data_IF_274894553599
#
_entry.id   IF_274894553599
#
_cell.length_a   1.000
_cell.length_b   1.000
_cell.length_c   1.000
_cell.angle_alpha   90.00
_cell.angle_beta   90.00
_cell.angle_gamma   90.00
#
_symmetry.space_group_name_H-M   'P 1'
#
loop_
_entity.id
_entity.type
_entity.pdbx_description
1 polymer ?
#
# COMPACT_ATOMS: atom_id res chain seq x y z
N UNK A 1 -19.55 -26.98 3.98
CA UNK A 1 -19.16 -25.02 4.04
C UNK A 1 -18.50 -25.06 4.38
N UNK A 2 -17.04 -24.65 3.73
CA UNK A 2 -15.98 -23.79 4.95
C UNK A 2 -16.19 -22.59 5.28
N UNK A 3 -15.75 -23.12 6.66
CA UNK A 3 -15.45 -22.31 8.04
C UNK A 3 -14.02 -21.15 7.85
N UNK A 4 -14.72 -20.17 6.76
CA UNK A 4 -13.45 -19.25 6.43
C UNK A 4 -13.26 -18.27 8.58
N UNK A 5 -12.28 -19.02 8.58
CA UNK A 5 -11.97 -18.28 10.05
C UNK A 5 -11.60 -16.62 9.28
N UNK A 6 -12.35 -15.79 9.86
CA UNK A 6 -12.00 -14.42 10.18
C UNK A 6 -10.99 -14.00 10.81
N UNK A 7 -10.12 -13.52 10.11
CA UNK A 7 -9.05 -12.86 10.93
C UNK A 7 -9.41 -11.84 11.83
N UNK A 8 -8.65 -11.89 12.94
CA UNK A 8 -9.22 -10.88 13.92
C UNK A 8 -8.29 -9.64 14.08
N UNK A 9 -7.52 -9.98 13.10
CA UNK A 9 -6.09 -8.55 13.13
C UNK A 9 -5.87 -8.31 11.65
N UNK A 10 -5.51 -7.88 10.76
CA UNK A 10 -5.02 -7.81 9.34
C UNK A 10 -3.61 -6.55 9.38
N UNK A 11 -3.19 -7.10 9.11
CA UNK A 11 -1.69 -6.49 8.62
C UNK A 11 -1.56 -5.71 7.61
N UNK A 12 -1.55 -4.28 7.79
CA UNK A 12 -1.35 -3.30 6.48
C UNK A 12 -0.04 -2.48 6.37
N UNK A 13 0.19 -2.38 4.89
CA UNK A 13 1.11 -1.80 4.85
C UNK A 13 0.69 -0.30 4.29
N UNK A 14 1.30 0.51 4.56
CA UNK A 14 0.90 2.04 4.20
C UNK A 14 2.13 2.65 3.17
N UNK A 15 1.51 3.15 2.22
CA UNK A 15 2.16 3.03 0.93
C UNK A 15 1.99 5.19 0.85
N UNK A 16 3.11 6.11 1.07
CA UNK A 16 2.78 7.28 1.50
C UNK A 16 2.34 8.11 2.82
N UNK A 17 3.51 9.07 3.07
CA UNK A 17 3.15 10.12 4.06
C UNK A 17 2.50 10.93 4.22
N UNK A 18 1.99 11.28 2.93
CA UNK A 18 1.22 12.69 2.22
C UNK A 18 -0.06 13.00 3.31
N UNK A 19 -0.92 13.86 3.23
CA UNK A 19 -1.92 14.33 3.71
C UNK A 19 -2.67 12.81 3.99
N UNK A 20 -3.33 12.14 2.96
CA UNK A 20 -3.94 10.93 3.09
C UNK A 20 -3.31 9.78 3.92
N UNK A 21 -1.95 9.80 3.73
CA UNK A 21 -1.41 8.48 4.32
C UNK A 21 -1.12 9.22 5.54
N UNK A 22 -0.85 10.11 6.42
CA UNK A 22 -0.60 10.44 7.64
C UNK A 22 -2.18 10.01 8.18
N UNK A 23 -3.82 10.57 7.51
CA UNK A 23 -4.66 10.46 8.12
C UNK A 23 -4.77 8.53 8.15
N UNK A 24 -4.71 7.78 7.17
CA UNK A 24 -4.32 6.64 6.99
C UNK A 24 -3.88 6.20 7.79
N UNK A 25 -2.92 6.17 8.46
CA UNK A 25 -1.75 5.86 9.64
C UNK A 25 -2.30 6.25 11.32
N UNK A 26 -3.06 7.49 11.27
CA UNK A 26 -3.63 7.54 12.18
C UNK A 26 -5.26 6.92 12.79
N UNK A 27 -5.80 6.46 11.18
CA UNK A 27 -6.77 5.77 11.48
C UNK A 27 -6.73 4.10 11.42
N UNK A 28 -5.45 3.73 10.98
CA UNK A 28 -5.41 2.48 11.65
C UNK A 28 -4.20 1.99 12.77
N UNK A 29 -3.70 3.13 13.38
CA UNK A 29 -3.58 3.03 14.77
C UNK A 29 -4.77 3.06 16.18
N UNK A 30 -5.63 3.58 15.51
CA UNK A 30 -6.76 3.47 16.32
C UNK A 30 -7.87 2.44 16.28
N UNK A 31 -7.72 1.23 15.31
CA UNK A 31 -7.93 0.19 15.12
C UNK A 31 -8.10 -0.68 15.69
N UNK A 32 -8.60 -2.06 16.57
CA UNK A 32 -7.97 -3.02 17.09
C UNK A 32 -8.02 -3.97 15.99
N UNK A 33 -8.57 -4.11 15.00
CA UNK A 33 -8.77 -5.17 14.11
C UNK A 33 -7.32 -4.61 12.72
N UNK A 34 -6.79 -3.46 13.07
CA UNK A 34 -5.54 -3.28 12.25
C UNK A 34 -4.37 -3.53 12.54
N UNK A 35 -3.25 -3.55 11.92
CA UNK A 35 -1.80 -3.70 12.41
C UNK A 35 -1.33 -3.08 11.28
N UNK A 36 -0.56 -1.65 11.79
CA UNK A 36 0.42 -1.24 10.84
C UNK A 36 1.57 -1.83 10.62
N UNK A 37 2.44 -2.14 9.66
CA UNK A 37 3.12 -3.66 9.73
C UNK A 37 4.17 -2.99 8.50
N UNK A 38 4.06 -1.33 7.91
CA UNK A 38 5.26 -1.13 7.14
C UNK A 38 4.56 0.16 7.00
N UNK A 39 5.93 1.07 6.46
CA UNK A 39 5.33 2.30 5.81
C UNK A 39 6.23 2.29 5.09
N UNK A 40 5.76 2.77 3.85
CA UNK A 40 6.78 3.03 2.00
C UNK A 40 6.94 4.63 2.20
N UNK A 41 7.23 5.63 1.61
CA UNK A 41 8.09 6.68 1.27
C UNK A 41 8.94 6.92 -0.02
N UNK A 42 8.78 7.85 -0.38
CA UNK A 42 9.52 8.29 -1.77
C UNK A 42 10.59 9.46 -1.19
N UNK A 43 10.17 10.39 -0.30
CA UNK A 43 11.23 11.00 0.34
C UNK A 43 12.66 10.09 0.83
N UNK A 44 13.30 9.91 0.58
CA UNK A 44 14.87 9.68 1.28
C UNK A 44 15.23 10.64 2.61
N UNK A 45 15.16 11.33 2.96
CA UNK A 45 14.74 12.30 4.37
C UNK A 45 14.34 11.33 5.52
N UNK A 46 13.17 10.50 4.59
CA UNK A 46 12.19 9.80 5.39
C UNK A 46 12.65 8.80 5.98
N UNK A 47 13.34 8.28 5.26
CA UNK A 47 13.87 6.31 5.41
C UNK A 47 14.54 6.53 6.45
N UNK A 48 13.93 5.37 7.28
CA UNK A 48 14.68 5.25 8.58
C UNK A 48 13.98 5.87 9.70
N UNK A 49 12.90 6.78 9.45
CA UNK A 49 12.21 7.35 10.58
C UNK A 49 11.28 6.54 10.93
N UNK A 50 10.83 6.44 12.37
CA UNK A 50 9.39 5.83 12.66
C UNK A 50 8.19 6.99 12.23
N UNK A 51 7.27 6.23 11.69
CA UNK A 51 5.90 6.28 11.21
C UNK A 51 5.39 7.46 11.79
N UNK A 52 4.95 7.57 13.46
CA UNK A 52 4.44 8.05 14.19
C UNK A 52 5.24 9.62 14.13
N UNK A 53 7.07 9.75 13.99
CA UNK A 53 7.03 10.70 14.22
C UNK A 53 6.91 11.48 12.73
N UNK A 54 7.15 10.89 11.98
CA UNK A 54 7.02 11.79 10.66
C UNK A 54 5.76 12.44 10.51
N UNK A 55 4.72 11.78 10.77
CA UNK A 55 3.75 12.07 10.81
C UNK A 55 3.06 13.41 12.02
N UNK A 56 4.28 13.36 12.75
CA UNK A 56 4.02 14.02 14.37
C UNK A 56 3.19 13.64 15.40
N UNK A 57 3.34 12.40 15.50
CA UNK A 57 2.75 11.78 16.69
C UNK A 57 3.40 11.26 17.62
N UNK A 58 3.48 10.17 18.68
CA UNK A 58 4.48 9.42 19.25
C UNK A 58 4.88 8.02 18.30
N UNK A 59 5.89 7.49 18.83
CA UNK A 59 6.57 6.48 18.10
C UNK A 59 5.59 5.56 18.15
N UNK A 60 5.46 4.96 16.84
CA UNK A 60 4.82 3.50 16.27
C UNK A 60 5.31 2.16 16.33
N UNK A 61 6.88 2.54 16.64
CA UNK A 61 7.39 1.15 16.33
C UNK A 61 7.97 0.61 14.79
N UNK A 62 7.33 1.62 13.99
CA UNK A 62 7.39 1.14 12.03
C UNK A 62 8.13 2.16 11.76
N UNK A 63 9.23 1.43 10.78
CA UNK A 63 10.55 2.13 10.48
C UNK A 63 10.21 2.84 8.68
N UNK A 64 10.08 3.80 8.54
CA UNK A 64 10.14 4.42 7.29
C UNK A 64 11.36 3.49 5.95
N UNK A 65 10.74 3.05 4.73
CA UNK A 65 11.58 2.51 4.12
C UNK A 65 10.85 2.90 2.47
N UNK A 66 11.77 2.80 1.31
CA UNK A 66 11.36 3.24 -0.02
C UNK A 66 11.49 1.81 -0.71
N UNK A 67 11.25 0.64 -0.18
CA UNK A 67 11.65 -0.69 -0.68
C UNK A 67 10.48 -1.38 -0.49
N UNK A 68 9.81 -1.51 -1.60
CA UNK A 68 8.69 -2.50 -1.86
C UNK A 68 8.62 -4.27 -1.66
N UNK A 69 10.08 -4.68 -1.57
CA UNK A 69 10.30 -6.02 -1.97
C UNK A 69 10.35 -6.47 -0.58
N UNK A 70 10.60 -5.35 0.52
CA UNK A 70 10.74 -6.21 2.00
C UNK A 70 9.20 -6.40 2.46
N UNK A 71 8.16 -5.77 1.79
CA UNK A 71 7.31 -6.64 1.93
C UNK A 71 5.97 -7.30 1.39
N UNK A 72 6.42 -8.23 0.33
CA UNK A 72 6.21 -8.88 -0.70
C UNK A 72 6.49 -10.60 -0.25
N UNK A 73 7.16 -10.70 0.91
CA UNK A 73 7.54 -11.59 1.15
C UNK A 73 6.32 -12.74 1.90
N UNK A 74 5.90 -13.62 1.49
CA UNK A 74 4.84 -14.37 1.75
C UNK A 74 4.86 -14.92 3.50
N UNK A 75 6.22 -15.20 4.31
CA UNK A 75 6.11 -15.06 5.71
C UNK A 75 6.16 -14.38 6.40
N UNK A 76 5.57 -12.72 5.86
CA UNK A 76 5.32 -11.33 6.74
C UNK A 76 3.81 -11.69 7.18
N UNK A 77 3.14 -12.25 6.43
CA UNK A 77 1.66 -12.45 6.60
C UNK A 77 1.07 -10.91 6.20
N UNK A 78 1.63 -9.66 5.33
CA UNK A 78 0.77 -8.94 4.78
C UNK A 78 -0.80 -9.07 4.23
N UNK A 79 -1.77 -8.17 4.69
CA UNK A 79 -2.56 -8.69 3.74
C UNK A 79 -3.30 -7.72 3.15
N UNK A 80 -2.77 -6.13 3.25
CA UNK A 80 -3.26 -5.54 2.53
C UNK A 80 -2.00 -4.25 2.32
N UNK A 81 -1.71 -3.47 0.87
CA UNK A 81 -1.23 -2.56 1.11
C UNK A 81 -2.39 -1.08 0.67
N UNK A 82 -1.92 -0.19 1.56
CA UNK A 82 -3.08 0.81 1.40
C UNK A 82 -1.56 1.93 0.50
N UNK A 83 -2.51 1.71 -0.60
CA UNK A 83 -1.76 2.86 -1.90
C UNK A 83 -2.39 4.01 -2.10
N UNK A 84 -1.83 4.77 -1.41
CA UNK A 84 -1.87 6.18 -1.51
C UNK A 84 -1.21 7.57 -2.04
N UNK A 85 -0.33 7.08 -2.81
CA UNK A 85 0.44 8.69 -3.38
C UNK A 85 0.12 9.07 -4.07
N UNK A 86 0.85 10.24 -4.68
CA UNK A 86 0.49 11.08 -5.72
C UNK A 86 0.23 10.41 -6.90
N UNK A 87 -1.10 10.55 -7.66
CA UNK A 87 -0.48 9.69 -8.92
C UNK A 87 0.74 10.22 -9.97
N UNK A 88 1.23 8.98 -10.74
CA UNK A 88 2.39 8.82 -11.25
C UNK A 88 2.67 9.75 -12.07
N UNK A 89 1.55 9.66 -12.74
CA UNK A 89 1.24 10.53 -13.92
C UNK A 89 1.39 12.04 -13.55
N UNK A 90 1.26 12.47 -12.76
CA UNK A 90 1.16 13.81 -12.36
C UNK A 90 2.33 14.26 -11.82
N UNK A 91 3.22 13.33 -11.24
CA UNK A 91 4.44 13.63 -10.03
C UNK A 91 5.57 12.83 -10.81
N UNK A 92 5.27 12.10 -11.46
CA UNK A 92 6.91 11.09 -11.94
C UNK A 92 7.08 10.97 -13.72
N UNK A 93 8.44 10.57 -13.86
CA UNK A 93 9.01 10.52 -15.07
C UNK A 93 7.98 9.46 -15.88
N UNK A 94 7.25 8.12 -15.26
CA UNK A 94 6.86 6.84 -15.41
C UNK A 94 5.76 7.33 -15.23
N UNK A 95 4.72 7.60 -16.40
CA UNK A 95 3.05 7.99 -16.09
C UNK A 95 2.85 6.10 -15.88
N UNK A 96 3.17 5.43 -15.75
CA UNK A 96 2.58 3.95 -15.84
C UNK A 96 3.25 3.53 -14.28
N UNK A 97 3.77 4.12 -13.32
CA UNK A 97 4.57 3.51 -12.16
C UNK A 97 3.56 2.91 -11.08
N UNK A 98 2.39 3.90 -10.93
CA UNK A 98 1.53 3.55 -10.21
C UNK A 98 0.72 2.02 -10.36
N UNK A 99 0.59 1.51 -11.83
CA UNK A 99 0.23 0.31 -12.88
C UNK A 99 0.74 -0.80 -12.13
N UNK A 100 2.43 -0.97 -12.54
CA UNK A 100 3.53 -1.39 -12.55
C UNK A 100 3.74 -1.96 -10.78
N UNK A 101 3.57 -1.10 -9.81
CA UNK A 101 3.39 -1.18 -8.26
C UNK A 101 2.07 -1.45 -7.94
N UNK A 102 1.18 -1.28 -8.52
CA UNK A 102 0.01 -1.89 -8.33
C UNK A 102 0.06 -3.45 -8.50
N UNK A 103 0.12 -4.29 -10.04
CA UNK A 103 0.57 -5.62 -10.30
C UNK A 103 1.67 -6.54 -9.79
N UNK A 104 2.28 -5.64 -9.14
CA UNK A 104 3.75 -6.07 -8.50
C UNK A 104 2.93 -6.55 -6.82
N UNK A 105 2.32 -6.04 -6.57
CA UNK A 105 1.60 -6.50 -4.98
C UNK A 105 0.62 -7.33 -5.28
N UNK A 106 -0.44 -7.32 -5.97
CA UNK A 106 -1.61 -7.98 -6.50
C UNK A 106 -0.74 -9.29 -6.94
N UNK A 107 0.41 -9.86 -7.25
CA UNK A 107 1.15 -11.00 -8.32
C UNK A 107 1.38 -11.54 -6.52
N UNK A 108 1.87 -10.35 -6.25
CA UNK A 108 2.32 -11.41 -4.85
C UNK A 108 0.85 -11.98 -3.76
N UNK A 109 0.07 -11.63 -4.00
CA UNK A 109 -1.13 -12.19 -3.41
C UNK A 109 -1.76 -11.56 -2.29
N UNK A 110 -1.05 -10.21 -2.24
CA UNK A 110 -1.32 -9.04 -1.20
C UNK A 110 -2.50 -8.08 -1.81
N UNK A 111 -3.56 -7.99 -0.65
CA UNK A 111 -4.75 -6.93 -1.73
C UNK A 111 -4.32 -5.33 -1.72
N UNK A 112 -5.05 -4.57 -2.58
CA UNK A 112 -4.35 -3.93 -2.72
C UNK A 112 -5.72 -2.45 -2.20
N UNK A 113 -5.73 -1.37 -1.70
CA UNK A 113 -6.66 -0.54 -1.23
C UNK A 113 -6.05 0.44 -1.98
N UNK A 114 -6.09 1.93 -2.45
CA UNK A 114 -5.81 2.65 -3.44
C UNK A 114 -7.09 3.84 -3.75
N UNK A 115 -6.27 5.26 -3.30
CA UNK A 115 -6.69 6.76 -3.98
C UNK A 115 -6.56 6.77 -5.24
N UNK A 116 -5.59 6.02 -5.93
CA UNK A 116 -5.16 6.90 -7.08
C UNK A 116 -5.99 5.27 -8.36
N UNK A 117 -5.59 6.23 -9.25
CA UNK A 117 -6.75 5.89 -10.68
C UNK A 117 -6.92 4.40 -11.32
N UNK A 118 -7.17 2.81 -10.27
CA UNK A 118 -7.06 1.98 -10.59
C UNK A 118 -8.86 1.58 -9.79
N UNK A 119 -9.43 2.73 -9.03
CA UNK A 119 -10.70 2.33 -8.99
C UNK A 119 -11.74 1.56 -9.80
N UNK A 120 -11.67 1.97 -11.31
CA UNK A 120 -12.17 1.59 -11.62
C UNK A 120 -11.41 1.10 -12.70
N UNK A 121 -10.52 -0.22 -13.52
CA UNK A 121 -9.47 -0.12 -14.58
C UNK A 121 -10.61 -0.32 -15.64
N UNK A 122 -11.49 -0.69 -15.79
CA UNK A 122 -12.73 -0.80 -16.56
C UNK A 122 -12.96 0.32 -17.65
N UNK A 123 -12.63 1.23 -16.54
CA UNK A 123 -13.14 2.69 -17.17
C UNK A 123 -11.83 3.37 -18.25
N UNK A 124 -10.20 2.75 -18.25
CA UNK A 124 -9.16 3.34 -19.26
C UNK A 124 -9.48 2.01 -20.35
N UNK A 125 -10.70 1.43 -20.16
CA UNK A 125 -10.44 0.94 -22.06
C UNK A 125 -10.38 -0.86 -21.47
N UNK A 126 -11.30 -1.76 -22.48
CA UNK A 126 -11.10 -3.55 -22.09
C UNK A 126 -9.57 -3.76 -22.26
N UNK A 127 -8.92 -3.05 -23.06
CA UNK A 127 -7.24 -3.87 -23.41
C UNK A 127 -6.85 -3.45 -22.09
N UNK A 128 -7.07 -1.95 -21.30
CA UNK A 128 -5.81 -1.98 -20.02
C UNK A 128 -6.40 -2.71 -19.05
N UNK A 129 -7.90 -2.77 -19.07
CA UNK A 129 -8.29 -4.39 -18.14
C UNK A 129 -7.58 -5.41 -17.86
N UNK A 130 -7.81 -6.23 -19.57
CA UNK A 130 -6.66 -7.04 -19.55
C UNK A 130 -5.90 -7.41 -20.01
N UNK A 131 -4.68 -5.93 -19.91
CA UNK A 131 -3.52 -6.08 -19.47
C UNK A 131 -2.93 -6.34 -17.91
N UNK A 132 -3.96 -5.63 -16.93
CA UNK A 132 -4.36 -5.99 -15.70
C UNK A 132 -4.14 -7.14 -15.15
N UNK A 133 -4.88 -7.92 -15.36
CA UNK A 133 -5.80 -9.76 -15.84
C UNK A 133 -4.71 -10.36 -15.67
N UNK A 134 -3.92 -10.14 -16.99
CA UNK A 134 -3.14 -11.37 -17.74
C UNK A 134 -1.75 -11.21 -16.98
N UNK A 135 -1.51 -10.04 -16.29
CA UNK A 135 -0.25 -9.88 -15.24
C UNK A 135 -0.75 -10.48 -13.88
N UNK A 136 -1.63 -10.16 -13.13
CA UNK A 136 -1.72 -11.07 -11.91
C UNK A 136 -1.94 -12.02 -11.77
N UNK A 137 -2.51 -12.92 -12.78
CA UNK A 137 -3.10 -14.33 -13.18
C UNK A 137 -1.48 -15.15 -12.84
#
# INVERSE_FOLDING_TARGET
MENILKKETYNVVQWSSGNVGKASIIGINNRKDLNLSGLIVSDENKIGMDAGVIIGIEELGVKATNNIDEFLNADLDIDCINYTPLASFRVNEDPDLDKKNIIKILRSGINVVTTVGFLFPKAYGEDYLNQIEAQVK
#
